data_IF_849589862523
#
_entry.id   IF_849589862523
#
_cell.length_a   1.000
_cell.length_b   1.000
_cell.length_c   1.000
_cell.angle_alpha   90.00
_cell.angle_beta   90.00
_cell.angle_gamma   90.00
#
_symmetry.space_group_name_H-M   'P 1'
#
loop_
_entity.id
_entity.type
_entity.pdbx_description
1 polymer ?
#
# COMPACT_ATOMS: atom_id res chain seq x y z
N UNK A 1 20.62 -0.82 -16.84
CA UNK A 1 19.54 -1.90 -17.73
C UNK A 1 18.47 -2.11 -16.93
N UNK A 2 18.07 -2.19 -15.31
CA UNK A 2 16.78 -2.36 -15.00
C UNK A 2 15.78 -1.02 -15.46
N UNK A 3 16.07 0.40 -15.76
CA UNK A 3 15.11 1.33 -16.12
C UNK A 3 14.66 0.69 -17.61
N UNK A 4 15.33 0.22 -18.62
CA UNK A 4 14.78 -0.52 -19.67
C UNK A 4 13.62 -1.23 -19.49
N UNK A 5 14.36 -2.54 -18.81
CA UNK A 5 13.00 -3.45 -18.70
C UNK A 5 11.83 -3.11 -17.92
N UNK A 6 12.11 -1.94 -16.57
CA UNK A 6 10.95 -1.38 -15.76
C UNK A 6 10.09 -0.41 -17.21
N UNK A 7 10.76 0.18 -18.04
CA UNK A 7 9.97 0.88 -19.16
C UNK A 7 9.14 -0.24 -19.76
N UNK A 8 9.99 -1.58 -20.03
CA UNK A 8 8.85 -2.54 -21.34
C UNK A 8 8.04 -3.46 -20.33
N UNK A 9 8.11 -3.28 -19.07
CA UNK A 9 6.63 -4.45 -18.78
C UNK A 9 5.21 -3.42 -18.81
N UNK A 10 5.52 -2.24 -19.10
CA UNK A 10 4.32 -1.41 -19.70
C UNK A 10 4.03 -1.49 -20.97
N UNK A 11 4.99 -2.70 -21.89
CA UNK A 11 4.63 -2.38 -23.64
C UNK A 11 3.29 -2.93 -23.81
N UNK A 12 2.55 -2.46 -25.16
CA UNK A 12 1.50 -3.21 -25.65
C UNK A 12 1.77 -4.39 -26.20
N UNK A 13 3.38 -4.84 -26.24
CA UNK A 13 3.57 -6.41 -26.79
C UNK A 13 3.51 -7.23 -25.93
N UNK A 14 2.69 -8.37 -25.33
CA UNK A 14 2.91 -9.25 -24.52
C UNK A 14 4.44 -10.20 -24.60
N UNK A 15 4.96 -10.69 -25.70
CA UNK A 15 6.24 -11.05 -25.42
C UNK A 15 7.33 -10.40 -24.67
N UNK A 16 7.08 -8.54 -25.36
CA UNK A 16 7.86 -7.89 -24.84
C UNK A 16 7.70 -8.01 -22.87
N UNK A 17 6.15 -7.47 -22.48
CA UNK A 17 6.11 -7.70 -21.29
C UNK A 17 6.13 -8.76 -20.21
N UNK A 18 6.41 -10.04 -21.05
CA UNK A 18 6.98 -11.06 -20.42
C UNK A 18 7.87 -11.55 -20.27
N UNK A 19 9.11 -10.93 -21.50
CA UNK A 19 10.66 -11.37 -21.21
C UNK A 19 10.53 -10.09 -20.37
N UNK A 20 10.40 -8.43 -20.44
CA UNK A 20 10.25 -8.02 -18.99
C UNK A 20 10.25 -7.95 -17.60
N UNK A 21 9.20 -8.34 -17.42
CA UNK A 21 8.80 -9.32 -16.06
C UNK A 21 10.02 -10.30 -15.88
N UNK A 22 9.63 -11.42 -16.34
CA UNK A 22 10.90 -12.43 -16.17
C UNK A 22 12.14 -12.15 -16.12
N UNK A 23 12.72 -10.81 -16.26
CA UNK A 23 14.42 -10.28 -16.52
C UNK A 23 14.84 -9.73 -15.14
N UNK A 24 13.19 -8.97 -14.89
CA UNK A 24 13.03 -7.90 -13.88
C UNK A 24 13.40 -9.24 -12.50
N UNK A 25 12.33 -9.91 -12.10
CA UNK A 25 12.48 -11.13 -11.28
C UNK A 25 13.59 -11.89 -11.16
N UNK A 26 14.60 -12.03 -12.43
CA UNK A 26 15.66 -12.76 -11.95
C UNK A 26 16.56 -11.60 -11.25
N UNK A 27 16.72 -10.50 -11.73
CA UNK A 27 17.45 -9.75 -11.21
C UNK A 27 17.13 -9.40 -9.81
N UNK A 28 15.94 -9.23 -8.84
CA UNK A 28 15.56 -9.27 -8.12
C UNK A 28 15.93 -10.23 -7.24
N UNK A 29 15.80 -11.70 -7.61
CA UNK A 29 16.31 -12.82 -6.77
C UNK A 29 18.06 -12.66 -6.94
N UNK A 30 18.71 -12.18 -8.17
CA UNK A 30 20.08 -11.86 -7.59
C UNK A 30 20.52 -11.20 -7.37
N UNK A 31 20.13 -10.38 -7.76
CA UNK A 31 20.82 -8.66 -7.12
C UNK A 31 20.83 -8.48 -5.38
N UNK A 32 19.22 -8.78 -5.04
CA UNK A 32 19.08 -8.82 -3.45
C UNK A 32 19.33 -7.15 -3.47
N UNK A 33 19.96 -7.03 -2.34
CA UNK A 33 19.96 -5.51 -1.47
C UNK A 33 20.75 -4.86 -2.72
N UNK A 34 22.11 -5.00 -3.72
CA UNK A 34 22.29 -4.15 -4.36
C UNK A 34 21.27 -3.88 -5.68
N UNK A 35 19.92 -3.92 -5.13
CA UNK A 35 18.98 -3.51 -6.06
C UNK A 35 18.49 -2.44 -5.71
N UNK A 36 18.70 -2.06 -4.58
CA UNK A 36 17.88 -1.23 -3.53
C UNK A 36 17.18 0.48 -3.65
N UNK A 37 18.47 0.56 -4.28
CA UNK A 37 18.53 2.01 -5.02
C UNK A 37 17.40 1.99 -6.60
N UNK A 38 16.96 0.85 -7.16
CA UNK A 38 16.03 0.49 -7.89
C UNK A 38 14.76 -0.04 -7.59
N UNK A 39 14.38 -0.51 -6.25
CA UNK A 39 12.66 -1.02 -6.27
C UNK A 39 11.91 -0.46 -6.22
N UNK A 40 11.94 1.21 -6.42
CA UNK A 40 10.65 1.78 -6.07
C UNK A 40 10.65 2.07 -7.90
N UNK A 41 11.23 2.20 -8.49
CA UNK A 41 10.64 1.76 -9.99
C UNK A 41 10.45 0.35 -10.73
N UNK A 42 10.92 -0.83 -9.74
CA UNK A 42 10.76 -1.86 -10.13
C UNK A 42 9.08 -2.42 -9.65
N UNK A 43 8.91 -1.99 -8.38
CA UNK A 43 8.31 -2.10 -7.64
C UNK A 43 6.53 -1.07 -8.39
N UNK A 44 7.03 0.19 -9.04
CA UNK A 44 6.23 0.92 -10.25
C UNK A 44 5.49 -0.19 -11.21
N UNK A 45 6.47 -1.19 -11.72
CA UNK A 45 6.50 -1.62 -13.32
C UNK A 45 5.95 -2.75 -12.59
N UNK A 46 5.86 -3.69 -11.39
CA UNK A 46 5.47 -4.97 -11.05
C UNK A 46 3.90 -4.78 -11.09
N UNK A 47 3.64 -3.85 -10.10
CA UNK A 47 2.69 -3.56 -9.25
C UNK A 47 1.02 -3.89 -10.34
N UNK A 48 1.02 -3.33 -11.32
CA UNK A 48 0.10 -2.85 -12.32
C UNK A 48 0.03 -4.76 -13.44
N UNK A 49 1.21 -5.27 -13.59
CA UNK A 49 1.53 -6.37 -13.86
C UNK A 49 0.98 -7.66 -13.10
N UNK A 50 0.73 -7.30 -11.63
CA UNK A 50 -0.59 -8.56 -11.10
C UNK A 50 -1.66 -8.92 -11.73
N UNK A 51 -2.34 -7.67 -11.89
CA UNK A 51 -3.80 -7.89 -12.53
C UNK A 51 -3.60 -8.04 -14.33
N UNK A 52 -2.69 -8.27 -15.26
CA UNK A 52 -1.93 -8.49 -16.23
C UNK A 52 -3.25 -9.62 -17.01
N UNK A 53 -3.30 -9.04 -18.30
CA UNK A 53 -4.45 -10.33 -18.96
C UNK A 53 -4.14 -11.61 -19.16
N UNK A 54 -2.52 -11.38 -19.35
CA UNK A 54 -1.60 -12.96 -19.40
C UNK A 54 -1.75 -13.71 -18.36
N UNK A 55 -1.65 -14.69 -18.17
CA UNK A 55 -1.38 -15.64 -16.78
C UNK A 55 0.30 -15.42 -16.35
N UNK A 56 0.67 -15.42 -17.38
CA UNK A 56 2.42 -16.09 -17.00
C UNK A 56 2.97 -14.67 -16.58
N UNK A 57 2.46 -13.65 -16.86
CA UNK A 57 3.13 -12.53 -16.32
C UNK A 57 2.43 -12.42 -15.10
N UNK A 58 1.06 -12.34 -14.89
CA UNK A 58 0.67 -12.50 -13.34
C UNK A 58 1.32 -12.90 -12.57
N UNK A 59 1.86 -14.27 -12.51
CA UNK A 59 2.19 -14.92 -11.92
C UNK A 59 3.49 -14.85 -11.23
N UNK A 60 4.22 -14.25 -12.70
CA UNK A 60 5.74 -13.62 -12.14
C UNK A 60 6.01 -12.50 -11.83
N UNK A 61 5.04 -11.48 -12.15
CA UNK A 61 4.71 -10.33 -10.83
C UNK A 61 4.54 -10.59 -9.62
N UNK A 62 3.34 -11.50 -9.26
CA UNK A 62 3.22 -11.88 -8.27
C UNK A 62 4.70 -12.36 -7.44
N UNK A 63 5.53 -13.12 -7.57
CA UNK A 63 6.20 -13.65 -7.27
C UNK A 63 7.33 -12.79 -7.42
N UNK A 64 7.30 -11.79 -8.54
CA UNK A 64 8.77 -10.78 -7.72
C UNK A 64 8.12 -9.60 -6.72
N UNK A 65 6.69 -9.54 -6.32
CA UNK A 65 6.18 -8.65 -5.58
C UNK A 65 6.16 -9.37 -4.51
N UNK A 66 6.22 -10.28 -3.56
CA UNK A 66 6.72 -11.08 -3.03
C UNK A 66 8.41 -10.68 -2.54
N UNK A 67 8.83 -11.55 -3.64
CA UNK A 67 10.72 -11.22 -3.58
C UNK A 67 10.82 -9.75 -2.81
N UNK A 68 10.38 -8.48 -3.09
CA UNK A 68 10.44 -7.21 -3.10
C UNK A 68 10.07 -6.94 -1.74
N UNK A 69 9.39 -7.75 -0.97
CA UNK A 69 8.97 -7.37 0.23
C UNK A 69 10.04 -8.58 1.40
N UNK A 70 10.03 -8.93 0.73
CA UNK A 70 10.84 -10.04 1.94
C UNK A 70 11.81 -9.17 2.20
N UNK A 71 12.34 -8.67 1.05
CA UNK A 71 14.05 -8.37 1.72
C UNK A 71 14.03 -7.17 2.58
N UNK A 72 14.78 -6.93 3.72
CA UNK A 72 14.57 -6.14 4.60
C UNK A 72 15.90 -5.30 3.86
N UNK A 73 15.62 -4.43 3.57
CA UNK A 73 16.70 -2.82 2.75
C UNK A 73 16.53 -1.57 4.31
N UNK A 74 17.74 -1.46 3.83
CA UNK A 74 17.74 -0.02 5.10
C UNK A 74 17.83 0.98 4.26
N UNK A 75 16.54 2.10 5.18
CA UNK A 75 16.37 3.32 4.60
C UNK A 75 17.78 4.08 4.13
N UNK A 76 18.72 3.84 5.26
CA UNK A 76 20.04 4.41 4.98
C UNK A 76 21.03 4.40 3.51
N UNK A 77 20.57 2.85 3.35
CA UNK A 77 21.14 2.12 1.93
C UNK A 77 20.66 2.50 0.37
N UNK A 78 19.82 3.70 0.48
CA UNK A 78 19.18 3.91 -0.61
C UNK A 78 17.59 3.28 -0.49
N UNK A 79 17.02 2.52 0.26
CA UNK A 79 15.40 2.11 0.15
C UNK A 79 14.29 3.72 0.58
N UNK A 80 14.07 3.95 -0.76
CA UNK A 80 13.04 5.02 -0.39
C UNK A 80 11.50 4.52 -0.07
N UNK A 81 11.70 4.60 0.52
CA UNK A 81 9.96 4.28 1.24
C UNK A 81 9.15 5.31 1.27
N UNK A 82 9.44 6.53 0.79
CA UNK A 82 7.98 7.57 -0.02
C UNK A 82 8.18 7.42 -1.30
N UNK A 83 8.83 6.89 -2.31
CA UNK A 83 8.45 6.74 -3.58
C UNK A 83 8.18 5.72 -3.39
N UNK A 84 8.12 4.38 -2.84
CA UNK A 84 7.19 2.66 -2.48
C UNK A 84 5.76 3.42 -2.01
N UNK A 85 5.68 4.04 -0.81
CA UNK A 85 4.22 4.95 -0.68
C UNK A 85 3.56 5.37 -1.84
N UNK A 86 3.85 6.30 -2.39
CA UNK A 86 3.92 6.86 -3.30
C UNK A 86 3.00 5.86 -4.77
N UNK A 87 3.75 4.57 -4.90
CA UNK A 87 3.28 4.08 -5.48
C UNK A 87 2.66 3.25 -5.44
N UNK A 88 2.12 2.39 -3.66
CA UNK A 88 1.35 1.87 -3.26
C UNK A 88 -0.05 2.60 -2.87
N UNK A 89 0.31 4.14 -2.60
CA UNK A 89 -0.91 4.95 -2.76
C UNK A 89 -2.32 5.13 -4.56
N UNK A 90 -0.69 5.24 -4.96
CA UNK A 90 -1.66 4.99 -6.60
C UNK A 90 -2.43 3.70 -6.99
N UNK A 91 -1.60 2.71 -6.42
CA UNK A 91 -2.64 1.85 -6.93
C UNK A 91 -3.43 0.89 -6.09
N UNK A 92 -3.43 1.69 -4.94
CA UNK A 92 -5.24 2.01 -4.09
C UNK A 92 -6.22 2.03 -5.30
N UNK A 93 -5.87 2.81 -5.86
CA UNK A 93 -6.93 3.50 -7.05
C UNK A 93 -7.36 2.54 -7.91
N UNK A 94 -6.12 1.31 -8.22
CA UNK A 94 -6.70 0.48 -9.17
C UNK A 94 -7.94 0.11 -9.46
N UNK A 95 -8.53 -0.11 -10.43
CA UNK A 95 -9.56 -0.72 -11.11
C UNK A 95 -9.58 -2.04 -10.71
N UNK A 96 -8.37 -2.95 -10.42
CA UNK A 96 -8.56 -4.32 -10.12
C UNK A 96 -8.19 -4.50 -8.34
N UNK A 97 -8.85 -5.42 -8.05
CA UNK A 97 -9.12 -5.61 -6.40
C UNK A 97 -7.71 -6.09 -6.09
N UNK A 98 -7.22 -7.45 -7.15
CA UNK A 98 -5.89 -8.03 -6.76
C UNK A 98 -4.93 -6.76 -6.54
N UNK A 99 -4.61 -6.15 -7.09
CA UNK A 99 -3.34 -4.94 -7.65
C UNK A 99 -3.92 -4.17 -6.10
N UNK A 100 -5.09 -3.89 -5.67
CA UNK A 100 -5.48 -2.69 -4.80
C UNK A 100 -4.87 -3.63 -3.58
N UNK A 101 -5.48 -4.87 -3.38
CA UNK A 101 -4.98 -5.36 -1.95
C UNK A 101 -3.64 -5.70 -2.52
N UNK A 102 -2.82 -5.56 -3.25
CA UNK A 102 -0.81 -6.18 -3.33
C UNK A 102 -0.54 -4.56 -3.19
N UNK A 103 -0.85 -3.19 -3.20
CA UNK A 103 -0.81 -2.59 -2.81
C UNK A 103 -1.07 -1.69 -0.89
N UNK A 104 -2.17 -2.27 -0.34
CA UNK A 104 -2.38 -2.62 1.33
C UNK A 104 -1.37 -3.65 1.71
N UNK A 105 -1.06 -4.67 1.26
CA UNK A 105 0.01 -5.54 1.99
C UNK A 105 1.72 -4.23 1.58
N UNK A 106 1.68 -3.72 0.97
CA UNK A 106 2.92 -2.78 0.98
C UNK A 106 3.12 -1.64 1.90
N UNK A 107 1.65 -1.27 2.19
CA UNK A 107 1.46 -0.05 3.36
C UNK A 107 1.89 -0.58 5.04
N UNK A 108 1.07 -2.04 4.95
CA UNK A 108 1.13 -2.81 5.90
C UNK A 108 2.43 -3.14 6.50
N UNK A 109 3.34 -3.78 5.29
CA UNK A 109 5.31 -4.07 5.43
C UNK A 109 5.28 -3.13 5.80
N UNK A 110 5.59 -1.74 5.07
CA UNK A 110 6.15 -0.60 5.74
C UNK A 110 5.52 -0.18 6.81
N UNK A 111 4.49 -0.31 7.65
CA UNK A 111 3.99 0.51 8.78
C UNK A 111 4.84 -0.35 9.58
N UNK A 112 4.64 -1.67 9.53
CA UNK A 112 5.31 -2.95 11.02
C UNK A 112 6.86 -2.71 11.12
N UNK A 113 7.91 -2.33 9.48
CA UNK A 113 9.06 -2.29 9.29
C UNK A 113 9.92 -1.25 9.50
N UNK A 114 8.78 -0.22 9.10
CA UNK A 114 9.87 1.43 9.13
C UNK A 114 8.73 2.06 9.64
N UNK A 115 8.21 1.79 10.94
CA UNK A 115 6.86 2.54 11.47
C UNK A 115 7.28 3.97 11.65
N UNK A 116 8.80 4.82 12.14
CA UNK A 116 9.20 6.10 12.38
C UNK A 116 8.98 6.54 11.22
N UNK A 117 10.22 6.27 9.86
CA UNK A 117 10.20 6.86 8.77
C UNK A 117 8.45 6.70 8.36
N UNK A 118 7.29 6.11 8.03
CA UNK A 118 6.17 5.26 7.37
C UNK A 118 5.32 6.91 8.40
N UNK A 119 5.45 7.13 9.69
CA UNK A 119 5.07 8.56 10.37
C UNK A 119 4.95 9.45 9.37
N UNK A 120 6.10 9.87 9.25
CA UNK A 120 6.13 11.25 8.28
C UNK A 120 5.21 11.51 7.13
N UNK A 121 4.61 10.07 6.67
CA UNK A 121 4.07 10.21 5.26
C UNK A 121 2.33 9.87 5.41
N UNK A 122 1.56 10.14 6.91
CA UNK A 122 0.91 9.53 7.47
C UNK A 122 -0.23 10.37 7.11
N UNK A 123 0.27 11.76 7.30
CA UNK A 123 -1.05 12.29 6.88
C UNK A 123 -1.41 12.62 5.40
N UNK A 124 -0.32 11.93 4.41
CA UNK A 124 -0.71 12.13 2.78
C UNK A 124 -1.28 10.88 2.46
N UNK A 125 -1.15 10.07 3.64
CA UNK A 125 -1.69 8.51 2.88
C UNK A 125 -2.58 8.21 3.70
N UNK A 126 -3.31 9.25 4.98
CA UNK A 126 -4.46 8.76 5.61
C UNK A 126 -6.13 8.67 4.95
N UNK A 127 -5.87 9.61 4.12
CA UNK A 127 -7.57 9.85 3.47
C UNK A 127 -7.33 8.21 2.24
N UNK A 128 -6.69 8.35 1.23
CA UNK A 128 -6.27 7.55 0.53
C UNK A 128 -6.74 5.84 1.22
N UNK A 129 -5.87 5.45 2.39
CA UNK A 129 -6.16 3.91 3.06
C UNK A 129 -7.43 4.21 3.59
N UNK A 130 -8.11 5.34 4.57
CA UNK A 130 -9.30 5.42 4.75
C UNK A 130 -10.60 5.06 3.72
N UNK A 131 -10.34 5.30 2.88
CA UNK A 131 -11.10 5.39 1.47
C UNK A 131 -10.93 4.00 0.82
N UNK A 132 -9.61 3.59 1.01
CA UNK A 132 -9.86 1.97 0.55
C UNK A 132 -10.30 0.60 1.25
N UNK A 133 -10.40 1.40 2.64
CA UNK A 133 -10.73 -0.02 3.59
C UNK A 133 -12.08 0.36 3.75
N UNK A 134 -12.60 1.46 3.25
CA UNK A 134 -14.12 1.84 3.82
C UNK A 134 -14.69 1.32 2.17
N UNK A 135 -14.12 0.99 1.35
CA UNK A 135 -15.15 1.25 -0.17
C UNK A 135 -15.80 -0.44 0.16
N UNK A 136 -17.23 0.08 0.12
CA UNK A 136 -18.46 -1.51 0.73
C UNK A 136 -18.53 -2.38 -0.94
N UNK A 137 -17.06 -1.86 -1.43
CA UNK A 137 -16.73 -3.10 -3.08
C UNK A 137 -16.58 -3.86 -2.83
N UNK A 138 -15.75 -4.30 -1.91
CA UNK A 138 -15.36 -5.07 -1.01
C UNK A 138 -16.27 -6.52 -0.32
N UNK A 139 -17.46 -6.06 -0.41
CA UNK A 139 -18.52 -6.80 -0.10
C UNK A 139 -17.95 -8.75 -1.08
N UNK A 140 -18.27 -10.03 -0.88
CA UNK A 140 -18.24 -10.65 -1.45
C UNK A 140 -18.82 -10.65 -2.34
N UNK A 141 -18.77 -10.83 -3.73
CA UNK A 141 -19.34 -11.32 -5.44
C UNK A 141 -20.89 -12.28 -5.17
N UNK A 142 -21.04 -13.23 -4.11
CA UNK A 142 -21.70 -13.81 -3.60
C UNK A 142 -23.38 -13.28 -3.23
N UNK A 143 -23.23 -11.96 -2.82
CA UNK A 143 -24.51 -11.05 -2.15
C UNK A 143 -24.73 -10.43 -3.90
N UNK A 144 -23.92 -10.00 -4.89
CA UNK A 144 -24.37 -9.84 -6.30
C UNK A 144 -24.66 -10.39 -7.29
N UNK A 145 -24.81 -11.76 -7.14
CA UNK A 145 -25.55 -13.05 -7.59
C UNK A 145 -26.10 -14.06 -6.75
N UNK A 146 -27.58 -13.80 -6.79
CA UNK A 146 -28.42 -14.49 -6.35
C UNK A 146 -28.34 -16.20 -6.73
N UNK A 147 -27.38 -16.94 -6.08
CA UNK A 147 -27.15 -18.28 -6.25
C UNK A 147 -26.49 -18.84 -5.20
N UNK A 148 -27.31 -20.18 -4.96
CA UNK A 148 -27.33 -20.93 -3.42
C UNK A 148 -26.27 -21.83 -3.47
N UNK A 149 -25.29 -21.89 -2.24
CA UNK A 149 -25.14 -23.35 -1.93
C UNK A 149 -23.55 -23.42 -2.81
N UNK A 150 -21.79 -23.14 -1.63
CA UNK A 150 -21.06 -23.58 -2.01
C UNK A 150 -20.25 -23.50 -0.89
N UNK A 151 -19.88 -24.67 -0.66
CA UNK A 151 -19.41 -25.00 0.95
C UNK A 151 -18.11 -24.17 1.31
N UNK A 152 -17.79 -23.80 2.32
CA UNK A 152 -16.69 -22.94 2.93
C UNK A 152 -15.31 -23.17 2.99
N UNK A 153 -14.53 -22.42 1.93
CA UNK A 153 -13.31 -21.95 1.91
C UNK A 153 -13.35 -20.92 2.40
N UNK A 154 -12.43 -20.91 3.53
CA UNK A 154 -12.64 -19.80 4.80
C UNK A 154 -11.02 -18.87 4.15
N UNK A 155 -11.81 -17.94 2.87
CA UNK A 155 -10.73 -17.37 2.56
C UNK A 155 -10.58 -15.79 4.01
N UNK A 156 -9.17 -15.92 4.05
CA UNK A 156 -8.81 -15.38 4.84
C UNK A 156 -9.09 -13.66 4.18
N UNK A 157 -10.57 -13.32 4.62
CA UNK A 157 -10.97 -11.55 4.07
C UNK A 157 -10.32 -11.07 5.14
N UNK A 158 -9.45 -9.85 4.41
CA UNK A 158 -9.15 -8.61 5.47
C UNK A 158 -10.72 -7.91 5.80
N UNK A 159 -10.57 -7.47 7.25
CA UNK A 159 -12.03 -7.44 7.87
C UNK A 159 -12.20 -5.95 6.93
N UNK A 160 -13.38 -5.64 6.19
CA UNK A 160 -13.15 -4.43 5.37
C UNK A 160 -14.50 -3.44 6.42
N UNK A 161 -13.41 -2.39 6.57
CA UNK A 161 -13.81 -1.51 8.08
C UNK A 161 -15.57 -0.95 7.16
N UNK A 162 -15.85 -1.12 6.01
CA UNK A 162 -17.27 -0.49 5.46
C UNK A 162 -18.45 -0.79 6.19
N UNK A 163 -18.78 -2.07 6.71
CA UNK A 163 -19.32 -2.74 7.50
C UNK A 163 -19.30 -2.59 9.51
N UNK A 164 -17.92 -1.76 9.46
CA UNK A 164 -17.86 -1.53 11.36
C UNK A 164 -18.25 -0.66 11.58
N UNK A 165 -19.40 0.34 11.13
CA UNK A 165 -19.87 1.56 11.35
C UNK A 165 -21.32 1.46 12.06
N UNK A 166 -22.01 2.45 12.99
CA UNK A 166 -22.88 2.18 13.23
C UNK A 166 -23.91 3.05 11.97
N UNK A 167 -24.65 2.75 11.57
CA UNK A 167 -25.96 3.70 10.96
C UNK A 167 -26.47 4.46 11.91
N UNK A 168 -26.15 6.16 11.76
CA UNK A 168 -26.94 7.29 12.32
C UNK A 168 -27.97 7.98 11.23
N UNK A 169 -29.08 8.10 11.93
CA UNK A 169 -29.72 9.05 10.44
C UNK A 169 -30.18 8.97 9.09
N UNK A 170 -30.12 7.69 9.06
CA UNK A 170 -29.95 7.53 7.52
C UNK A 170 -28.52 7.41 6.44
N UNK A 171 -27.42 7.56 7.27
CA UNK A 171 -26.48 7.41 6.33
C UNK A 171 -25.64 5.81 6.49
N UNK A 172 -25.56 5.70 5.52
CA UNK A 172 -24.50 4.45 5.59
C UNK A 172 -23.15 3.75 6.53
N UNK A 173 -23.47 2.94 7.15
CA UNK A 173 -22.06 2.37 7.98
C UNK A 173 -20.98 2.83 7.97
N UNK A 174 -19.84 2.83 6.59
CA UNK A 174 -18.95 3.37 6.58
C UNK A 174 -18.83 4.72 6.50
N UNK A 175 -19.93 6.03 6.45
CA UNK A 175 -19.74 6.94 6.68
C UNK A 175 -19.36 7.67 8.58
N UNK A 176 -20.43 6.83 9.56
CA UNK A 176 -19.74 7.41 10.69
C UNK A 176 -18.75 6.65 11.14
N UNK A 177 -18.05 5.81 10.43
CA UNK A 177 -16.45 4.93 10.59
C UNK A 177 -15.79 6.02 9.93
N UNK A 178 -15.81 6.56 9.35
CA UNK A 178 -14.92 7.34 8.28
C UNK A 178 -14.53 8.78 9.39
N UNK A 179 -15.97 9.29 9.93
CA UNK A 179 -16.18 10.20 11.08
C UNK A 179 -15.23 10.02 12.19
N UNK A 180 -15.24 9.02 12.35
CA UNK A 180 -14.49 8.20 13.87
C UNK A 180 -13.14 8.26 13.83
N UNK A 181 -12.59 7.67 11.93
CA UNK A 181 -11.59 7.66 12.03
C UNK A 181 -10.57 8.66 11.81
N UNK A 182 -11.67 9.80 11.11
CA UNK A 182 -11.11 11.28 11.16
C UNK A 182 -10.94 11.76 12.53
N UNK A 183 -11.80 11.99 13.40
CA UNK A 183 -11.64 12.34 14.89
C UNK A 183 -10.35 11.97 15.58
N UNK A 184 -10.34 10.38 15.50
CA UNK A 184 -9.16 9.63 16.03
C UNK A 184 -8.12 10.45 15.86
N UNK A 185 -7.74 10.18 14.14
CA UNK A 185 -6.64 10.72 13.91
C UNK A 185 -6.19 12.23 13.98
N UNK A 186 -7.41 13.90 14.34
CA UNK A 186 -6.80 14.92 14.88
C UNK A 186 -6.22 14.70 16.38
N UNK A 187 -7.20 13.50 17.03
CA UNK A 187 -6.27 13.42 18.50
C UNK A 187 -5.18 12.65 18.40
N UNK A 188 -4.94 11.39 17.91
CA UNK A 188 -3.60 11.28 17.81
C UNK A 188 -2.35 12.67 17.62
N UNK A 189 -2.92 13.46 16.38
CA UNK A 189 -1.83 14.12 15.60
C UNK A 189 -1.84 15.27 17.04
N UNK A 190 -2.67 15.86 17.65
CA UNK A 190 -2.78 16.71 18.75
C UNK A 190 -1.46 16.28 20.00
N UNK A 191 -1.90 14.61 20.27
CA UNK A 191 -1.12 14.49 21.52
C UNK A 191 0.71 14.31 20.89
N UNK A 192 0.45 13.56 19.64
CA UNK A 192 2.28 13.80 19.17
C UNK A 192 2.34 15.13 18.91
N UNK A 193 1.91 16.43 18.74
CA UNK A 193 2.38 17.08 18.87
C UNK A 193 2.50 17.89 20.58
N UNK A 194 2.16 17.78 21.17
CA UNK A 194 2.40 18.00 22.83
C UNK A 194 3.24 17.29 23.55
N UNK A 195 3.25 15.86 22.67
CA UNK A 195 4.62 15.02 23.61
C UNK A 195 5.64 15.84 23.14
N UNK A 196 6.04 16.18 21.26
CA UNK A 196 7.33 16.53 20.97
C UNK A 196 7.87 17.90 21.56
N UNK A 197 6.44 18.97 21.49
CA UNK A 197 6.69 20.06 22.44
C UNK A 197 7.48 19.73 24.18
N UNK A 198 6.72 18.77 24.68
CA UNK A 198 7.13 18.60 26.17
C UNK A 198 8.52 18.09 26.37
N UNK A 199 9.09 17.15 24.73
CA UNK A 199 10.25 16.49 24.97
C UNK A 199 11.44 17.29 24.24
N UNK A 200 11.34 18.79 23.72
CA UNK A 200 12.08 19.65 23.73
C UNK A 200 12.02 20.98 24.95
N UNK A 201 10.94 21.04 25.22
CA UNK A 201 10.64 21.76 26.61
C UNK A 201 11.72 21.37 27.73
N UNK A 202 11.72 19.94 27.68
CA UNK A 202 12.63 18.99 29.24
C UNK A 202 14.06 19.23 28.02
N UNK A 203 14.43 19.00 27.15
CA UNK A 203 15.78 18.83 27.13
C UNK A 203 16.27 20.71 26.81
N UNK A 204 15.91 21.78 27.34
CA UNK A 204 15.98 22.88 27.13
C UNK A 204 16.32 23.69 25.60
N UNK A 205 15.81 23.27 24.63
CA UNK A 205 15.95 22.93 23.19
C UNK A 205 15.10 23.84 22.93
N UNK A 206 14.91 24.66 22.21
CA UNK A 206 13.62 25.66 21.26
C UNK A 206 13.09 24.68 20.40
N UNK A 207 11.93 24.02 20.52
CA UNK A 207 11.43 23.07 19.25
C UNK A 207 11.79 23.96 17.74
N UNK A 208 12.11 22.68 16.94
CA UNK A 208 12.06 23.40 14.95
C UNK A 208 10.30 23.86 15.21
N UNK A 209 10.17 24.95 14.36
CA UNK A 209 9.30 25.13 14.00
C UNK A 209 8.22 24.43 12.80
N UNK A 210 7.75 23.30 13.25
CA UNK A 210 7.10 22.34 12.87
C UNK A 210 6.03 22.57 12.67
N UNK A 211 5.36 22.70 11.67
CA UNK A 211 4.21 23.39 10.75
C UNK A 211 3.95 22.00 10.80
N UNK A 212 3.23 21.28 11.57
CA UNK A 212 1.93 20.05 10.94
C UNK A 212 0.84 20.59 10.82
N UNK A 213 1.27 21.16 9.79
CA UNK A 213 0.18 21.88 8.56
C UNK A 213 -1.62 21.10 9.02
N UNK A 214 -2.10 21.63 9.70
CA UNK A 214 -3.79 21.22 9.80
C UNK A 214 -4.66 21.28 8.89
#
# INVERSE_FOLDING_TARGET
MAEILVRRAGSTDEFTRLTSITWINEFVKLGGEQLVPYYADILGAVLPCISDEEEKIRVVARETNEELRAIKADPAEGFDIGAILSIAKRELNSEHEATRIEALHWFFTLLDRYCAEFLAYLNDIFDPLLNALSDPSDAPAHEKIGVVDSQWIVHQVIPSLGNQGQSENGRAPWEGLRERCRKEWGLFQTRMAEAEKAYYEMMGITPPNVIFVS
#
